data_IF_176432392143
#
_entry.id   IF_176432392143
#
_cell.length_a   1.000
_cell.length_b   1.000
_cell.length_c   1.000
_cell.angle_alpha   90.00
_cell.angle_beta   90.00
_cell.angle_gamma   90.00
#
_symmetry.space_group_name_H-M   'P 1'
#
loop_
_entity.id
_entity.type
_entity.pdbx_description
1 polymer ?
#
# COMPACT_ATOMS: atom_id res chain seq x y z
N UNK A 1 7.11 10.92 8.70
CA UNK A 1 7.86 9.81 9.86
C UNK A 1 8.87 10.27 10.85
N UNK A 2 8.50 11.00 11.87
CA UNK A 2 9.26 11.31 12.93
C UNK A 2 9.96 11.12 13.79
N UNK A 3 10.86 8.95 13.50
CA UNK A 3 11.16 8.71 14.52
C UNK A 3 12.82 7.98 13.57
N UNK A 4 13.62 8.15 14.32
CA UNK A 4 14.65 7.26 13.52
C UNK A 4 14.91 5.93 12.83
N UNK A 5 14.12 5.35 13.53
CA UNK A 5 13.60 3.85 12.84
C UNK A 5 12.17 3.64 11.86
N UNK A 6 12.50 4.66 11.44
CA UNK A 6 11.07 5.19 10.30
C UNK A 6 11.61 4.65 9.04
N UNK A 7 11.14 3.57 8.48
CA UNK A 7 11.18 3.01 7.31
C UNK A 7 10.25 3.99 6.20
N UNK A 8 11.11 3.47 4.96
CA UNK A 8 10.35 5.05 3.80
C UNK A 8 9.08 4.20 3.78
N UNK A 9 8.46 3.04 3.89
CA UNK A 9 7.50 2.50 3.46
C UNK A 9 6.73 2.12 4.68
N UNK A 10 6.57 3.11 5.45
CA UNK A 10 5.82 3.08 6.84
C UNK A 10 5.05 4.24 6.96
N UNK A 11 4.19 4.04 5.67
CA UNK A 11 3.44 5.23 5.31
C UNK A 11 2.59 6.31 6.65
N UNK A 12 2.44 6.94 6.69
CA UNK A 12 1.98 7.87 8.03
C UNK A 12 0.23 8.63 7.45
N UNK A 13 0.72 8.93 6.12
CA UNK A 13 -0.01 9.91 5.21
C UNK A 13 0.08 9.69 4.08
N UNK A 14 -0.84 9.55 3.45
CA UNK A 14 -0.98 10.01 1.51
C UNK A 14 -0.97 11.11 0.95
N UNK A 15 -1.31 12.33 1.43
CA UNK A 15 -1.36 13.21 0.93
C UNK A 15 -0.53 14.38 1.59
N UNK A 16 0.44 13.73 2.15
CA UNK A 16 1.54 15.06 2.55
C UNK A 16 2.77 14.60 2.08
N UNK A 17 4.11 16.16 1.71
CA UNK A 17 5.53 15.79 1.39
C UNK A 17 5.82 15.35 2.69
N UNK A 18 6.51 14.62 2.63
CA UNK A 18 7.32 14.56 4.20
C UNK A 18 8.17 16.01 4.79
N UNK A 19 8.12 16.41 5.77
CA UNK A 19 8.46 17.93 6.18
C UNK A 19 10.49 17.82 5.77
N UNK A 20 10.81 17.21 5.98
CA UNK A 20 12.45 16.57 5.60
C UNK A 20 12.78 16.97 3.97
N UNK A 21 11.40 16.82 3.50
CA UNK A 21 11.76 16.69 1.84
C UNK A 21 11.19 18.29 1.49
N UNK A 22 10.53 18.91 2.39
CA UNK A 22 9.97 20.00 2.42
C UNK A 22 8.41 20.58 1.89
N UNK A 23 7.76 21.77 1.59
CA UNK A 23 5.96 21.68 1.41
C UNK A 23 5.47 20.96 -0.22
N UNK A 24 4.55 21.22 0.12
CA UNK A 24 3.65 20.80 -0.91
C UNK A 24 3.96 21.64 -2.59
N UNK A 25 4.20 23.11 -1.58
CA UNK A 25 4.75 24.26 -2.94
C UNK A 25 6.08 24.29 -3.35
N UNK A 26 6.64 23.94 -2.49
CA UNK A 26 8.74 23.31 -3.05
C UNK A 26 8.57 21.94 -4.02
N UNK A 27 7.40 21.04 -3.46
CA UNK A 27 7.24 19.67 -4.65
C UNK A 27 6.78 20.02 -5.61
N UNK A 28 5.57 20.95 -5.96
CA UNK A 28 5.25 21.77 -7.11
C UNK A 28 6.10 22.06 -7.61
N UNK A 29 6.90 23.21 -7.48
CA UNK A 29 7.67 23.77 -7.93
C UNK A 29 9.23 23.24 -8.11
N UNK A 30 9.25 21.78 -7.68
CA UNK A 30 10.54 21.06 -8.19
C UNK A 30 9.72 20.11 -9.61
N UNK A 31 8.81 19.86 -9.85
CA UNK A 31 8.10 19.28 -10.93
C UNK A 31 7.62 20.44 -11.81
N UNK A 32 7.72 21.48 -11.62
CA UNK A 32 7.54 22.53 -12.92
C UNK A 32 8.52 22.61 -13.31
N UNK A 33 9.30 22.79 -12.55
CA UNK A 33 11.49 23.46 -12.91
C UNK A 33 11.73 22.04 -13.47
N UNK A 34 11.53 20.66 -13.21
CA UNK A 34 11.69 19.34 -14.00
C UNK A 34 11.00 19.16 -15.07
N UNK A 35 9.99 19.70 -15.36
CA UNK A 35 9.41 19.60 -16.88
C UNK A 35 9.84 20.41 -17.62
N UNK A 36 10.22 21.62 -17.35
CA UNK A 36 11.07 22.81 -18.15
C UNK A 36 12.39 22.13 -19.05
N UNK A 37 12.86 21.34 -18.15
CA UNK A 37 14.59 20.54 -18.43
C UNK A 37 13.68 19.07 -19.32
N UNK A 38 13.01 19.21 -19.47
CA UNK A 38 12.17 17.76 -20.01
C UNK A 38 12.29 16.56 -19.27
N UNK A 39 12.28 16.65 -17.81
CA UNK A 39 12.75 15.19 -17.15
C UNK A 39 11.19 15.38 -16.32
N UNK A 40 10.77 14.04 -16.29
CA UNK A 40 9.21 13.57 -15.47
C UNK A 40 9.56 12.87 -14.30
N UNK A 41 9.00 13.18 -13.40
CA UNK A 41 8.82 12.46 -12.16
C UNK A 41 8.07 11.68 -11.08
N UNK A 42 8.30 10.57 -11.21
CA UNK A 42 7.07 9.58 -10.93
C UNK A 42 7.68 9.52 -9.11
N UNK A 43 6.30 9.18 -8.68
CA UNK A 43 6.31 8.93 -7.16
C UNK A 43 6.35 7.03 -7.09
N UNK A 44 7.28 6.78 -5.77
CA UNK A 44 6.53 5.83 -5.28
C UNK A 44 5.53 5.56 -4.42
N UNK A 45 4.69 4.62 -5.25
CA UNK A 45 3.47 4.59 -4.35
C UNK A 45 2.89 3.21 -3.76
N UNK A 46 3.07 3.39 -2.10
CA UNK A 46 3.05 2.03 -1.31
C UNK A 46 1.43 2.23 -1.57
N UNK A 47 0.63 1.39 -1.26
CA UNK A 47 -0.80 1.05 -1.17
C UNK A 47 -1.27 -0.13 -1.20
N UNK A 48 0.02 -1.11 -0.98
CA UNK A 48 -0.43 -2.49 -0.66
C UNK A 48 -0.55 -2.58 0.87
N UNK A 49 -0.10 -1.92 2.07
CA UNK A 49 0.55 -1.76 3.03
C UNK A 49 0.62 -0.38 3.42
N UNK A 50 0.60 0.04 5.00
CA UNK A 50 0.36 1.13 5.57
C UNK A 50 1.08 1.23 6.95
N UNK A 51 1.46 2.50 7.83
CA UNK A 51 1.94 2.32 9.09
C UNK A 51 0.75 1.74 10.34
N UNK A 52 1.58 0.65 11.24
CA UNK A 52 0.12 0.44 12.15
C UNK A 52 0.44 2.10 13.27
N UNK A 53 0.94 2.67 12.73
CA UNK A 53 0.42 4.31 13.45
C UNK A 53 -0.04 5.21 12.52
N UNK A 54 -0.93 4.01 11.51
CA UNK A 54 -1.69 5.23 10.61
C UNK A 54 -3.35 5.26 11.17
N UNK A 55 -3.79 6.80 10.95
CA UNK A 55 -5.28 6.57 11.64
C UNK A 55 -6.02 5.41 10.70
N UNK A 56 -5.54 4.99 9.64
CA UNK A 56 -7.08 3.96 9.44
C UNK A 56 -6.66 2.50 10.50
N UNK A 57 -5.43 2.60 10.94
CA UNK A 57 -5.05 1.20 11.13
C UNK A 57 -5.68 1.28 12.92
N UNK A 58 -5.31 2.27 13.21
CA UNK A 58 -5.88 2.68 15.06
C UNK A 58 -7.50 2.45 15.13
N UNK A 59 -7.84 3.29 13.89
CA UNK A 59 -9.36 3.46 14.18
C UNK A 59 -10.03 1.86 13.71
N UNK A 60 -9.42 0.96 13.08
CA UNK A 60 -9.40 -0.56 12.68
C UNK A 60 -9.42 -1.26 13.87
N UNK A 61 -8.44 -1.45 14.52
CA UNK A 61 -8.36 -1.45 15.67
C UNK A 61 -9.14 -1.35 16.85
N UNK A 62 -9.83 -0.33 16.76
CA UNK A 62 -11.17 -0.26 17.42
C UNK A 62 -12.23 -0.30 17.16
N UNK A 63 -12.58 -0.96 15.95
CA UNK A 63 -14.00 -1.51 15.17
C UNK A 63 -14.60 -0.45 15.01
N UNK A 64 -13.88 0.59 14.39
CA UNK A 64 -14.84 1.96 14.12
C UNK A 64 -15.06 1.92 12.68
N UNK A 65 -16.32 2.11 11.96
CA UNK A 65 -16.41 2.29 11.14
C UNK A 65 -16.22 3.52 10.54
N UNK A 66 -16.00 4.10 8.96
CA UNK A 66 -15.64 3.05 7.94
C UNK A 66 -14.81 1.81 8.07
N UNK A 67 -13.65 2.03 9.23
CA UNK A 67 -12.40 1.77 8.72
C UNK A 67 -12.60 0.43 9.29
N UNK A 68 -13.39 -0.04 10.19
CA UNK A 68 -13.23 -1.71 10.41
C UNK A 68 -12.91 -2.67 9.69
N UNK A 69 -13.37 -2.51 8.25
CA UNK A 69 -12.95 -3.65 7.25
C UNK A 69 -11.65 -3.33 6.00
N UNK A 70 -10.76 -2.19 6.51
CA UNK A 70 -10.13 -1.36 5.54
C UNK A 70 -8.52 -2.36 5.33
N UNK A 71 -8.46 -3.27 6.67
CA UNK A 71 -7.65 -4.42 6.89
C UNK A 71 -7.98 -5.69 6.93
N UNK A 72 -6.89 -6.95 7.26
CA UNK A 72 -7.51 -8.19 6.85
C UNK A 72 -7.45 -8.58 8.37
N UNK A 73 -8.60 -8.75 8.92
CA UNK A 73 -8.33 -9.12 10.45
C UNK A 73 -9.24 -10.84 10.63
N UNK A 74 -8.60 -11.55 11.35
CA UNK A 74 -9.15 -13.48 12.02
C UNK A 74 -9.64 -12.70 13.89
N UNK A 75 -10.58 -13.92 13.84
CA UNK A 75 -10.49 -13.97 15.59
C UNK A 75 -9.20 -15.02 15.91
N UNK A 76 -9.43 -16.19 14.84
CA UNK A 76 -7.83 -16.75 15.28
C UNK A 76 -6.75 -17.17 14.72
N UNK A 77 -5.36 -17.37 15.08
CA UNK A 77 -3.79 -17.55 14.14
C UNK A 77 -4.55 -19.11 13.21
N UNK A 78 -4.37 -18.94 11.99
CA UNK A 78 -4.25 -19.49 11.25
C UNK A 78 -3.06 -20.53 11.42
N UNK A 79 -3.64 -22.22 11.22
CA UNK A 79 -3.14 -23.39 11.49
C UNK A 79 -2.17 -23.74 10.52
N UNK A 80 -2.26 -23.10 9.20
CA UNK A 80 -2.10 -24.14 7.68
C UNK A 80 -1.53 -23.28 6.87
N UNK A 81 -0.67 -23.26 6.05
CA UNK A 81 0.20 -22.83 5.10
C UNK A 81 0.77 -21.33 4.73
N UNK A 82 0.30 -20.50 5.59
CA UNK A 82 0.93 -19.50 5.73
C UNK A 82 2.15 -18.96 5.78
N UNK A 83 3.03 -18.26 5.19
CA UNK A 83 4.52 -17.87 5.50
C UNK A 83 4.22 -16.58 4.55
N UNK A 84 6.06 -16.47 4.41
CA UNK A 84 6.29 -15.11 3.84
C UNK A 84 5.78 -15.38 2.62
N UNK A 85 5.24 -14.45 1.54
CA UNK A 85 4.94 -14.78 0.57
C UNK A 85 6.51 -14.54 -0.66
N UNK A 86 7.28 -14.15 -0.23
CA UNK A 86 9.07 -15.02 -0.86
C UNK A 86 9.59 -15.73 -0.91
N UNK A 87 9.07 -16.27 0.53
CA UNK A 87 9.83 -17.30 0.69
C UNK A 87 8.70 -18.46 1.25
N UNK A 88 8.78 -19.40 -0.19
CA UNK A 88 7.55 -20.88 0.35
C UNK A 88 7.91 -21.75 0.59
N UNK A 89 9.30 -21.64 1.56
CA UNK A 89 9.75 -22.83 2.61
C UNK A 89 9.27 -22.84 4.03
N UNK A 90 9.32 -21.44 4.11
CA UNK A 90 8.84 -21.12 5.96
C UNK A 90 7.64 -20.94 5.78
N UNK A 91 6.87 -22.07 6.52
CA UNK A 91 5.13 -21.89 7.32
C UNK A 91 4.93 -21.75 8.13
N UNK A 92 5.25 -20.73 8.68
CA UNK A 92 5.01 -20.00 9.60
C UNK A 92 3.90 -18.78 10.20
N UNK A 93 2.47 -18.97 10.59
CA UNK A 93 1.44 -17.94 10.04
C UNK A 93 1.97 -17.14 10.74
N UNK A 94 2.51 -16.97 12.53
CA UNK A 94 3.05 -15.81 12.84
C UNK A 94 3.99 -14.68 11.94
N UNK A 95 4.23 -15.19 10.88
CA UNK A 95 5.26 -14.34 10.80
C UNK A 95 4.42 -13.15 9.87
N UNK A 96 2.95 -13.77 9.54
CA UNK A 96 2.09 -12.56 8.54
C UNK A 96 0.69 -12.22 9.17
N UNK A 97 0.71 -13.01 10.54
CA UNK A 97 -0.82 -12.69 11.29
C UNK A 97 0.23 -12.46 12.53
N UNK A 98 -0.15 -11.11 13.17
CA UNK A 98 -0.05 -10.28 14.75
C UNK A 98 -1.01 -10.26 15.09
N UNK A 99 -1.06 -10.36 16.48
CA UNK A 99 -2.13 -9.96 17.37
C UNK A 99 -1.83 -9.21 18.09
N UNK A 100 -3.16 -8.48 17.70
CA UNK A 100 -3.78 -6.95 18.21
C UNK A 100 -4.49 -7.20 19.55
N UNK A 101 -3.92 -6.51 20.59
CA UNK A 101 -4.30 -6.50 22.10
C UNK A 101 -5.66 -5.97 22.04
N UNK A 102 -5.60 -4.47 21.36
CA UNK A 102 -6.98 -4.01 21.56
C UNK A 102 -8.64 -4.76 20.84
N UNK A 103 -7.93 -4.74 19.65
CA UNK A 103 -9.18 -5.20 18.96
C UNK A 103 -9.04 -7.19 19.61
N UNK A 104 -8.47 -7.89 20.26
CA UNK A 104 -8.38 -8.55 20.67
C UNK A 104 -8.39 -10.02 19.32
N UNK A 105 -7.73 -9.37 18.12
CA UNK A 105 -7.73 -10.26 16.55
C UNK A 105 -6.34 -10.32 16.10
N UNK A 106 -5.61 -11.38 14.86
CA UNK A 106 -4.72 -11.33 14.36
C UNK A 106 -5.25 -10.16 12.39
N UNK A 107 -4.28 -9.10 12.54
CA UNK A 107 -4.18 -8.99 11.65
C UNK A 107 -3.24 -9.40 10.58
N UNK A 108 -3.24 -9.06 9.08
CA UNK A 108 -2.57 -9.72 8.48
C UNK A 108 -1.28 -8.45 8.15
N UNK A 109 0.34 -8.74 8.01
CA UNK A 109 0.98 -7.74 7.50
C UNK A 109 2.13 -8.61 6.88
N UNK A 110 1.89 -9.05 5.60
CA UNK A 110 3.44 -9.27 4.77
C UNK A 110 4.52 -9.18 4.81
N UNK A 111 4.55 -7.75 5.21
CA UNK A 111 6.30 -7.35 5.16
C UNK A 111 6.37 -7.03 6.81
N UNK A 112 5.68 -7.34 7.84
CA UNK A 112 5.85 -7.50 9.43
C UNK A 112 5.20 -6.80 10.09
N UNK A 113 4.57 -6.72 11.27
CA UNK A 113 3.96 -6.57 12.14
C UNK A 113 3.86 -4.66 12.00
N UNK A 114 4.30 -4.03 11.51
CA UNK A 114 4.55 -2.37 11.19
C UNK A 114 3.97 -1.90 10.31
N UNK A 115 4.01 -2.98 9.25
CA UNK A 115 3.17 -2.48 8.20
C UNK A 115 1.75 -3.30 7.13
N UNK A 116 0.41 -2.96 8.54
CA UNK A 116 -0.01 -3.91 8.15
C UNK A 116 -0.80 -3.23 6.68
N UNK A 117 -1.67 -4.76 5.88
CA UNK A 117 -1.85 -5.14 4.16
C UNK A 117 -3.49 -4.51 4.33
N UNK A 118 -3.34 -3.02 3.46
CA UNK A 118 -4.82 -2.79 2.99
C UNK A 118 -5.53 -3.82 2.35
N UNK A 119 -6.79 -3.77 2.91
CA UNK A 119 -7.94 -4.85 2.06
C UNK A 119 -8.36 -4.24 0.95
N UNK A 120 -7.34 -4.76 -0.17
CA UNK A 120 -7.39 -4.28 -1.37
C UNK A 120 -8.69 -4.80 -2.12
N UNK A 121 -9.55 -5.47 -1.26
CA UNK A 121 -11.48 -6.03 -2.04
C UNK A 121 -11.98 -5.02 -1.55
N UNK A 122 -11.61 -3.75 -0.47
CA UNK A 122 -12.81 -3.20 -0.18
C UNK A 122 -13.25 -1.73 -0.60
N UNK A 123 -14.44 -1.84 -1.48
CA UNK A 123 -14.52 -0.90 -2.08
C UNK A 123 -13.85 0.56 -1.92
N UNK A 124 -13.99 1.00 -0.34
CA UNK A 124 -13.73 2.26 0.11
C UNK A 124 -12.38 2.51 -0.24
N UNK A 125 -11.58 1.19 0.45
CA UNK A 125 -9.90 1.33 0.03
C UNK A 125 -9.28 1.39 -1.23
N UNK A 126 -10.04 1.01 -2.29
CA UNK A 126 -10.02 0.89 -3.45
C UNK A 126 -10.19 2.06 -3.92
N UNK A 127 -11.11 3.17 -3.77
CA UNK A 127 -11.49 4.42 -3.83
C UNK A 127 -10.46 5.42 -3.43
N UNK A 128 -10.43 5.04 -2.07
CA UNK A 128 -9.03 5.78 -1.48
C UNK A 128 -7.97 5.84 -1.84
N UNK A 129 -7.67 4.50 -2.70
CA UNK A 129 -5.85 4.45 -3.40
C UNK A 129 -6.23 5.14 -4.83
N UNK A 130 -6.95 5.23 -5.38
CA UNK A 130 -7.65 5.79 -6.96
C UNK A 130 -8.01 7.51 -6.49
N UNK A 131 -8.24 7.92 -5.25
CA UNK A 131 -8.12 9.03 -5.33
C UNK A 131 -6.71 9.68 -4.85
N UNK A 132 -6.03 9.18 -4.27
CA UNK A 132 -4.75 9.21 -3.76
C UNK A 132 -3.85 9.42 -5.34
N UNK A 133 -3.79 8.72 -5.89
CA UNK A 133 -3.02 8.53 -7.39
C UNK A 133 -4.08 9.71 -7.89
N UNK A 134 -5.30 9.82 -8.14
CA UNK A 134 -5.35 11.40 -8.95
C UNK A 134 -5.15 12.99 -8.33
N UNK A 135 -4.78 12.77 -6.81
CA UNK A 135 -4.30 14.03 -6.08
C UNK A 135 -2.87 14.18 -6.74
N UNK A 136 -2.00 12.66 -6.50
CA UNK A 136 -0.92 13.53 -7.24
C UNK A 136 -0.41 13.40 -8.59
N UNK A 137 -1.22 13.05 -9.26
CA UNK A 137 -1.34 13.37 -10.74
C UNK A 137 -1.78 14.83 -10.99
N UNK A 138 -2.76 14.96 -10.85
CA UNK A 138 -3.46 16.74 -10.74
C UNK A 138 -2.33 17.55 -9.94
N UNK A 139 -1.22 17.09 -8.81
CA UNK A 139 0.00 18.15 -8.80
C UNK A 139 0.98 18.40 -9.96
N UNK A 140 1.12 17.36 -11.34
CA UNK A 140 2.11 17.13 -12.34
C UNK A 140 2.86 15.43 -12.12
N UNK A 141 2.66 15.14 -11.25
CA UNK A 141 3.62 14.09 -11.24
C UNK A 141 3.12 12.77 -12.46
N UNK A 142 3.97 12.31 -13.19
CA UNK A 142 4.08 11.98 -14.54
C UNK A 142 4.33 10.49 -14.51
N UNK A 143 3.59 9.90 -13.39
CA UNK A 143 3.91 8.57 -13.06
C UNK A 143 3.64 7.99 -11.80
N UNK A 144 3.76 6.64 -11.63
CA UNK A 144 4.04 5.75 -10.26
C UNK A 144 5.46 5.13 -10.54
N UNK A 145 6.03 4.64 -9.46
CA UNK A 145 6.80 3.00 -9.43
C UNK A 145 5.58 2.58 -8.28
N UNK A 146 4.94 1.35 -8.28
CA UNK A 146 4.22 0.61 -7.49
C UNK A 146 4.81 -0.57 -7.22
N UNK A 147 4.89 -0.12 -5.72
CA UNK A 147 5.40 -0.99 -4.71
C UNK A 147 4.64 -2.10 -4.33
N UNK A 148 5.30 -3.57 -4.20
CA UNK A 148 4.73 -4.41 -3.90
C UNK A 148 3.61 -5.40 -4.76
N UNK A 149 3.72 -4.77 -5.90
CA UNK A 149 2.67 -5.70 -6.60
C UNK A 149 1.98 -7.02 -6.57
N UNK A 150 3.03 -7.64 -6.74
CA UNK A 150 2.83 -9.15 -6.67
C UNK A 150 1.94 -9.34 -4.73
N UNK A 151 1.80 -8.88 -4.03
CA UNK A 151 1.06 -9.52 -2.94
C UNK A 151 -0.32 -8.30 -2.74
N UNK A 152 -0.74 -7.90 -3.83
CA UNK A 152 -1.76 -6.96 -3.10
C UNK A 152 -3.04 -7.65 -2.97
N UNK A 153 -3.58 -9.04 -2.85
CA UNK A 153 -4.40 -9.40 -2.50
C UNK A 153 -3.87 -11.02 -2.48
N UNK A 154 -4.19 -11.96 -1.44
CA UNK A 154 -3.98 -13.29 -0.92
C UNK A 154 -5.45 -13.47 -1.38
N UNK A 155 -5.24 -14.71 -1.65
CA UNK A 155 -6.17 -15.87 -2.04
C UNK A 155 -6.38 -16.85 -0.59
N UNK A 156 -5.25 -16.50 0.47
CA UNK A 156 -5.49 -18.14 0.97
C UNK A 156 -4.31 -18.51 1.25
N UNK A 157 -4.07 -19.46 2.26
CA UNK A 157 -2.42 -19.93 2.45
C UNK A 157 -2.06 -20.38 0.89
N UNK A 158 -0.35 -20.30 0.62
CA UNK A 158 -0.03 -20.56 -0.31
C UNK A 158 -0.23 -19.61 -1.42
N UNK A 159 -1.21 -19.20 -1.58
CA UNK A 159 -1.52 -18.06 -2.69
C UNK A 159 -2.03 -16.63 -2.03
N UNK A 160 -0.40 -16.08 -1.58
CA UNK A 160 -0.08 -14.76 -1.07
C UNK A 160 0.85 -14.04 -2.10
N UNK A 161 0.93 -14.40 -3.41
CA UNK A 161 1.36 -13.31 -4.22
C UNK A 161 1.12 -14.21 -5.63
N UNK A 162 0.97 -13.04 -6.74
CA UNK A 162 0.73 -13.03 -8.30
C UNK A 162 -0.64 -13.76 -8.50
N UNK A 163 -1.53 -13.89 -7.58
CA UNK A 163 -2.96 -13.96 -7.77
C UNK A 163 -3.81 -13.41 -8.92
N UNK A 164 -4.66 -14.12 -9.18
CA UNK A 164 -5.68 -13.36 -10.06
C UNK A 164 -6.76 -12.50 -9.94
N UNK A 165 -6.52 -12.15 -8.12
CA UNK A 165 -6.92 -10.98 -7.91
C UNK A 165 -6.48 -9.98 -7.83
N UNK A 166 -5.08 -10.20 -7.41
CA UNK A 166 -3.93 -9.06 -7.85
C UNK A 166 -3.83 -8.72 -8.66
N UNK A 167 -4.06 -9.78 -10.18
CA UNK A 167 -3.69 -8.85 -11.05
C UNK A 167 -4.99 -8.48 -12.15
N UNK A 168 -5.96 -8.39 -11.18
CA UNK A 168 -7.57 -8.09 -11.87
C UNK A 168 -7.41 -6.48 -11.17
N UNK A 169 -7.12 -6.47 -10.08
CA UNK A 169 -6.86 -5.52 -9.30
C UNK A 169 -5.63 -4.14 -10.31
N UNK A 170 -4.65 -4.86 -10.38
CA UNK A 170 -3.77 -3.57 -10.83
C UNK A 170 -4.37 -3.65 -12.72
N UNK A 171 -4.80 -4.51 -12.91
CA UNK A 171 -5.51 -4.30 -14.48
C UNK A 171 -6.91 -3.06 -14.58
N UNK A 172 -7.50 -2.88 -13.37
CA UNK A 172 -8.39 -2.18 -13.26
C UNK A 172 -8.23 -0.65 -12.40
N UNK A 173 -6.93 -0.45 -11.68
CA UNK A 173 -6.30 0.63 -11.25
C UNK A 173 -5.81 1.26 -12.47
N UNK A 174 -4.78 0.08 -13.37
CA UNK A 174 -4.63 1.00 -14.75
C UNK A 174 -5.07 1.67 -15.58
N UNK A 175 -6.39 0.81 -15.86
CA UNK A 175 -7.22 1.47 -16.47
C UNK A 175 -7.96 2.57 -15.88
N UNK A 176 -8.34 2.74 -14.55
CA UNK A 176 -8.34 4.23 -14.03
C UNK A 176 -7.44 5.05 -14.45
N UNK A 177 -6.18 4.70 -13.72
CA UNK A 177 -5.18 6.24 -14.00
C UNK A 177 -5.08 6.41 -15.48
N UNK A 178 -4.59 5.53 -16.49
CA UNK A 178 -5.22 6.05 -17.70
C UNK A 178 -6.04 6.45 -18.38
N UNK A 179 -7.92 6.21 -17.95
CA UNK A 179 -8.81 7.25 -18.13
C UNK A 179 -8.69 8.75 -18.09
N UNK A 180 -7.40 8.77 -16.43
CA UNK A 180 -7.32 10.59 -16.01
C UNK A 180 -6.22 10.89 -16.79
N UNK A 181 -5.34 10.18 -17.00
CA UNK A 181 -3.78 10.48 -17.44
C UNK A 181 -3.02 9.50 -18.31
N UNK A 182 -3.57 9.74 -19.70
CA UNK A 182 -3.49 8.54 -20.60
C UNK A 182 -2.02 8.59 -20.80
N UNK A 183 -0.92 9.68 -20.26
CA UNK A 183 0.66 9.28 -21.06
C UNK A 183 0.98 8.68 -19.02
N UNK A 184 0.54 8.80 -17.94
CA UNK A 184 1.20 8.36 -16.96
C UNK A 184 2.01 6.77 -16.78
N UNK A 185 2.85 6.95 -16.23
CA UNK A 185 4.10 5.64 -16.52
C UNK A 185 3.54 5.11 -14.84
N UNK A 186 3.46 4.08 -15.25
CA UNK A 186 3.32 2.89 -13.88
C UNK A 186 4.40 1.60 -14.11
N UNK A 187 5.34 1.95 -13.31
CA UNK A 187 6.22 0.80 -13.26
C UNK A 187 6.23 0.00 -11.75
N UNK A 188 5.54 -1.32 -11.96
CA UNK A 188 5.98 -2.49 -10.86
C UNK A 188 7.03 -2.84 -10.48
N UNK A 189 6.78 -3.01 -9.25
CA UNK A 189 8.11 -3.53 -8.58
C UNK A 189 7.77 -5.62 -8.62
N UNK A 190 8.34 -6.03 -9.33
CA UNK A 190 8.01 -7.22 -9.14
C UNK A 190 9.76 -8.03 -9.40
N UNK A 191 9.73 -8.72 -8.43
CA UNK A 191 11.14 -9.38 -8.02
C UNK A 191 10.54 -10.95 -8.57
N UNK A 192 11.49 -11.48 -9.53
CA UNK A 192 11.35 -12.82 -9.91
C UNK A 192 12.60 -13.48 -9.67
N UNK A 193 12.10 -15.01 -9.68
CA UNK A 193 13.75 -15.75 -9.76
C UNK A 193 13.85 -16.26 -10.97
#
# INVERSE_FOLDING_TARGET
CEAPSCKSYDKTEFYQVETDYGSKQEFKALIDEKKKKNIRIILDLVINHISDRHDWFMRSAKGEAPFKDYFIWRSDLPTDGWGPAWDNKTIDPKVVWHYHPQRKQYYYAAFGASQPDLNLQHPDVIAEMKKMAKFWLDKGVAGFRLDAVRYAIENGPGQQADTSDTIQYWQDFSAYVRSIAPDTLLVGEAWAD
#
